data_IF_323843530789
#
_entry.id   IF_323843530789
#
_cell.length_a   1.000
_cell.length_b   1.000
_cell.length_c   1.000
_cell.angle_alpha   90.00
_cell.angle_beta   90.00
_cell.angle_gamma   90.00
#
_symmetry.space_group_name_H-M   'P 1'
#
loop_
_entity.id
_entity.type
_entity.pdbx_description
1 polymer ?
#
# COMPACT_ATOMS: atom_id res chain seq x y z
N UNK A 1 -5.90 -5.23 13.87
CA UNK A 1 -5.47 -5.71 13.38
C UNK A 1 -4.64 -4.68 12.84
N UNK A 2 -3.14 -4.72 13.32
CA UNK A 2 -1.99 -3.54 13.70
C UNK A 2 -1.73 -2.82 11.93
N UNK A 3 -2.02 -1.66 11.94
CA UNK A 3 -1.44 -1.41 10.58
C UNK A 3 0.04 -1.61 9.96
N UNK A 4 0.93 -2.45 10.91
CA UNK A 4 2.10 -2.62 10.54
C UNK A 4 2.22 -4.02 9.59
N UNK A 5 1.09 -4.35 9.47
CA UNK A 5 1.76 -5.65 8.19
C UNK A 5 1.29 -4.89 6.48
N UNK A 6 0.74 -3.58 7.28
CA UNK A 6 0.60 -2.82 5.63
C UNK A 6 2.31 -2.14 4.91
N UNK A 7 3.09 -2.26 5.85
CA UNK A 7 3.94 -1.52 5.53
C UNK A 7 4.56 -1.24 4.14
N UNK A 8 4.59 -2.65 3.59
CA UNK A 8 4.86 -2.18 1.81
C UNK A 8 4.25 -2.02 0.79
N UNK A 9 3.03 -1.73 1.22
CA UNK A 9 2.02 -1.07 0.64
C UNK A 9 1.49 0.40 0.63
N UNK A 10 2.05 0.39 2.02
CA UNK A 10 1.72 2.27 2.36
C UNK A 10 2.14 3.52 2.25
N UNK A 11 2.86 3.39 0.69
CA UNK A 11 3.33 4.57 0.44
C UNK A 11 2.08 5.33 -0.29
N UNK A 12 0.77 4.97 -0.49
CA UNK A 12 -0.19 5.63 -0.99
C UNK A 12 -1.32 6.01 -0.01
N UNK A 13 -1.56 5.27 1.30
CA UNK A 13 -2.33 5.32 2.53
C UNK A 13 -1.42 6.75 3.12
N UNK A 14 -1.02 7.03 2.76
CA UNK A 14 -0.98 8.85 3.96
C UNK A 14 -1.46 9.97 3.45
N UNK A 15 -1.55 10.00 2.45
CA UNK A 15 -2.63 10.74 1.51
C UNK A 15 -3.92 10.74 1.69
N UNK A 16 -4.92 10.08 2.78
CA UNK A 16 -6.17 9.78 2.05
C UNK A 16 -7.02 10.44 3.36
N UNK A 17 -6.45 10.92 4.47
CA UNK A 17 -7.59 11.55 5.42
C UNK A 17 -7.78 13.16 5.47
N UNK A 18 -7.72 13.68 4.01
CA UNK A 18 -8.90 15.39 3.96
C UNK A 18 -9.64 14.62 3.06
N UNK A 19 -11.11 14.70 4.04
CA UNK A 19 -12.62 14.20 3.54
C UNK A 19 -12.99 14.97 3.02
N UNK A 20 -12.51 16.17 2.43
CA UNK A 20 -13.38 16.94 1.18
C UNK A 20 -12.44 17.03 -0.30
N UNK A 21 -11.03 16.26 -0.10
CA UNK A 21 -10.04 16.23 -1.42
C UNK A 21 -10.59 14.55 -1.97
N UNK A 22 -10.81 14.84 -3.11
CA UNK A 22 -10.98 13.55 -3.94
C UNK A 22 -9.53 13.50 -4.33
N UNK A 23 -9.16 11.81 -3.99
CA UNK A 23 -7.44 11.60 -4.08
C UNK A 23 -7.95 10.80 -6.02
N UNK A 24 -6.95 11.28 -6.64
CA UNK A 24 -6.46 10.75 -7.74
C UNK A 24 -6.97 9.47 -8.06
N UNK A 25 -7.29 8.90 -7.77
CA UNK A 25 -7.32 6.96 -7.88
C UNK A 25 -8.44 6.55 -7.08
N UNK A 26 -9.29 7.86 -6.40
CA UNK A 26 -10.30 7.23 -5.97
C UNK A 26 -9.93 6.37 -4.75
N UNK A 27 -11.13 5.54 -4.24
CA UNK A 27 -10.90 4.74 -3.03
C UNK A 27 -10.19 3.20 -3.17
N UNK A 28 -9.30 3.71 -2.03
CA UNK A 28 -8.52 2.20 -2.25
C UNK A 28 -9.07 1.07 -1.64
N UNK A 29 -10.30 0.96 -1.36
CA UNK A 29 -11.43 0.03 -0.32
C UNK A 29 -11.89 -0.60 -1.86
N UNK A 30 -12.63 0.50 -2.99
CA UNK A 30 -13.01 -0.18 -3.94
C UNK A 30 -12.28 -0.80 -5.02
N UNK A 31 -10.86 -0.32 -4.77
CA UNK A 31 -9.81 -0.86 -5.95
C UNK A 31 -9.24 -2.12 -5.51
N UNK A 32 -9.09 -2.67 -4.36
CA UNK A 32 -8.72 -3.85 -3.74
C UNK A 32 -9.80 -4.75 -4.00
N UNK A 33 -10.89 -4.65 -3.34
CA UNK A 33 -12.12 -5.37 -3.86
C UNK A 33 -12.62 -5.56 -5.23
N UNK A 34 -12.76 -4.33 -5.75
CA UNK A 34 -12.82 -4.88 -7.08
C UNK A 34 -11.82 -5.73 -7.83
N UNK A 35 -10.73 -5.98 -7.41
CA UNK A 35 -9.53 -6.41 -8.44
C UNK A 35 -9.82 -7.91 -7.50
N UNK A 36 -10.18 -8.27 -6.27
CA UNK A 36 -10.69 -9.45 -5.51
C UNK A 36 -11.87 -10.05 -6.55
N UNK A 37 -12.84 -9.32 -6.79
CA UNK A 37 -13.98 -9.53 -7.12
C UNK A 37 -13.84 -10.30 -8.59
N UNK A 38 -13.07 -9.24 -9.51
CA UNK A 38 -12.53 -9.28 -11.01
C UNK A 38 -11.92 -10.93 -11.38
N UNK A 39 -10.67 -11.19 -10.40
CA UNK A 39 -10.04 -12.35 -10.17
C UNK A 39 -10.90 -13.99 -10.53
N UNK A 40 -12.34 -13.63 -9.63
CA UNK A 40 -13.07 -14.76 -10.03
C UNK A 40 -14.04 -14.80 -10.95
N UNK A 41 -14.29 -13.62 -11.84
CA UNK A 41 -14.82 -13.74 -13.39
C UNK A 41 -14.14 -13.87 -14.00
N UNK A 42 -12.97 -13.23 -14.41
CA UNK A 42 -11.79 -13.38 -15.60
C UNK A 42 -10.81 -14.37 -15.17
N UNK A 43 -10.98 -15.14 -16.21
CA UNK A 43 -9.83 -16.54 -16.47
C UNK A 43 -8.67 -15.60 -16.54
N UNK A 44 -8.18 -14.80 -17.22
CA UNK A 44 -7.06 -14.13 -17.80
C UNK A 44 -6.37 -13.20 -16.39
N UNK A 45 -7.29 -13.10 -15.35
CA UNK A 45 -6.51 -12.68 -14.17
C UNK A 45 -5.84 -13.25 -13.33
N UNK A 46 -4.60 -13.69 -13.21
CA UNK A 46 -3.66 -14.07 -12.15
C UNK A 46 -3.88 -13.48 -10.91
N UNK A 47 -4.03 -13.90 -9.56
CA UNK A 47 -3.97 -13.61 -8.15
C UNK A 47 -3.48 -14.26 -7.71
N UNK A 48 -1.76 -13.65 -7.07
CA UNK A 48 -1.10 -14.58 -6.34
C UNK A 48 -0.72 -14.07 -4.81
N UNK A 49 -0.35 -14.41 -3.75
CA UNK A 49 -0.55 -14.19 -2.51
C UNK A 49 1.21 -14.53 -2.62
N UNK A 50 2.01 -13.24 -1.80
CA UNK A 50 3.29 -13.07 -1.66
C UNK A 50 3.68 -14.35 -0.93
N UNK A 51 2.82 -14.95 0.02
CA UNK A 51 3.55 -16.22 0.75
C UNK A 51 3.44 -17.86 0.28
N UNK A 52 2.71 -17.60 -1.30
CA UNK A 52 2.84 -18.78 -2.13
C UNK A 52 3.85 -18.97 -3.01
N UNK A 53 5.03 -17.73 -2.83
CA UNK A 53 6.24 -18.17 -3.77
C UNK A 53 7.07 -18.75 -3.22
N UNK A 54 7.95 -18.92 -4.28
CA UNK A 54 9.24 -19.53 -3.75
C UNK A 54 10.07 -19.18 -2.90
N UNK A 55 11.16 -19.58 -2.12
CA UNK A 55 11.86 -18.79 -1.10
C UNK A 55 13.09 -17.65 -2.37
N UNK A 56 13.27 -18.08 -3.59
CA UNK A 56 14.15 -17.57 -4.23
C UNK A 56 13.63 -16.50 -5.01
N UNK A 57 12.25 -16.81 -4.74
CA UNK A 57 11.66 -15.54 -5.46
C UNK A 57 10.98 -14.53 -4.77
N UNK A 58 10.82 -14.91 -3.17
CA UNK A 58 10.62 -14.26 -2.15
C UNK A 58 11.52 -13.26 -1.67
N UNK A 59 12.99 -13.86 -1.72
CA UNK A 59 14.32 -13.09 -1.45
C UNK A 59 14.25 -12.12 -2.72
N UNK A 60 14.33 -12.61 -3.83
CA UNK A 60 14.29 -11.27 -4.83
C UNK A 60 13.62 -10.27 -5.06
N UNK A 61 12.33 -10.56 -4.51
CA UNK A 61 11.25 -9.58 -4.34
C UNK A 61 11.56 -8.69 -3.31
N UNK A 62 12.02 -9.03 -2.16
CA UNK A 62 12.34 -8.84 -0.73
C UNK A 62 13.50 -7.42 -1.25
N UNK A 63 14.78 -7.78 -1.96
CA UNK A 63 16.28 -7.25 -2.63
C UNK A 63 15.69 -6.25 -3.58
N UNK A 64 14.27 -6.21 -4.53
CA UNK A 64 13.98 -5.31 -5.47
C UNK A 64 13.10 -3.95 -4.48
N UNK A 65 12.16 -4.39 -4.23
CA UNK A 65 11.29 -3.74 -2.81
C UNK A 65 12.32 -3.18 -1.58
N UNK A 66 13.43 -3.17 -1.54
CA UNK A 66 14.18 -2.70 -0.46
C UNK A 66 14.09 -1.56 -1.06
N UNK A 67 13.94 -0.26 0.41
CA UNK A 67 13.90 1.03 0.22
C UNK A 67 15.24 1.56 -0.19
N UNK A 68 16.51 1.06 -0.32
CA UNK A 68 17.63 1.93 -1.17
C UNK A 68 17.50 1.51 -2.68
N UNK A 69 16.96 -0.02 -2.69
CA UNK A 69 17.13 0.00 -4.09
C UNK A 69 15.83 0.81 -4.89
N UNK A 70 14.49 0.56 -4.44
CA UNK A 70 13.80 1.62 -5.16
C UNK A 70 14.03 2.77 -5.07
N UNK A 71 14.67 3.49 -4.17
CA UNK A 71 14.91 4.83 -3.97
C UNK A 71 15.59 4.87 -5.69
N UNK A 72 16.76 4.03 -5.77
CA UNK A 72 17.82 4.23 -7.08
C UNK A 72 16.94 3.57 -8.17
N UNK A 73 16.07 3.19 -8.23
CA UNK A 73 15.11 3.23 -9.45
C UNK A 73 14.25 4.00 -10.06
N UNK A 74 14.67 4.35 -11.08
CA UNK A 74 14.15 6.09 -11.71
C UNK A 74 12.52 5.87 -11.82
N UNK A 75 12.31 4.98 -12.08
CA UNK A 75 10.86 4.33 -12.37
C UNK A 75 10.00 4.57 -11.22
N UNK A 76 10.37 3.83 -9.90
CA UNK A 76 9.60 3.72 -9.01
C UNK A 76 9.92 4.99 -8.40
N UNK A 77 10.85 5.44 -8.05
CA UNK A 77 11.14 6.82 -7.81
C UNK A 77 10.68 7.96 -8.75
N UNK A 78 9.71 7.93 -9.47
CA UNK A 78 9.00 9.07 -10.66
C UNK A 78 10.36 9.85 -11.16
N UNK A 79 11.89 9.96 -10.79
CA UNK A 79 12.83 10.98 -11.07
C UNK A 79 12.78 11.37 -12.50
N UNK A 80 12.31 10.90 -13.47
CA UNK A 80 11.97 10.58 -14.68
C UNK A 80 10.64 11.92 -15.05
N UNK A 81 9.63 11.96 -14.23
CA UNK A 81 8.70 12.81 -14.20
C UNK A 81 8.58 14.48 -13.77
N UNK A 82 9.03 15.11 -14.92
CA UNK A 82 8.69 16.65 -14.77
C UNK A 82 7.84 17.00 -13.98
N UNK A 83 6.86 16.77 -13.52
CA UNK A 83 5.60 17.30 -12.55
C UNK A 83 5.97 17.01 -11.31
N UNK A 84 7.21 16.17 -10.44
CA UNK A 84 7.58 15.96 -9.81
C UNK A 84 8.30 16.92 -9.02
N UNK A 85 8.06 17.98 -8.18
CA UNK A 85 9.16 19.15 -7.36
C UNK A 85 9.84 18.29 -6.58
N UNK A 86 11.22 17.40 -6.74
CA UNK A 86 11.99 16.92 -5.73
C UNK A 86 12.95 18.19 -4.86
N UNK A 87 12.59 19.36 -5.06
CA UNK A 87 13.03 20.08 -3.87
C UNK A 87 12.35 20.44 -2.62
N UNK A 88 10.88 20.02 -2.83
CA UNK A 88 10.19 19.99 -2.14
C UNK A 88 10.32 19.08 -0.95
N UNK A 89 9.82 17.53 -1.79
CA UNK A 89 10.00 16.36 -1.09
C UNK A 89 10.71 15.22 -2.30
N UNK A 90 12.24 14.54 -2.35
CA UNK A 90 11.71 13.10 -2.81
C UNK A 90 10.48 12.53 -2.89
N UNK A 91 9.91 11.53 -3.87
CA UNK A 91 9.17 10.60 -3.95
C UNK A 91 9.46 9.54 -3.25
N UNK A 92 10.13 9.17 -2.96
CA UNK A 92 10.99 8.09 -1.90
C UNK A 92 11.72 8.41 -0.65
N UNK A 93 10.80 9.02 0.14
CA UNK A 93 11.21 9.86 1.47
C UNK A 93 11.69 9.35 2.29
N UNK A 94 11.23 8.36 3.61
CA UNK A 94 11.62 7.72 4.17
C UNK A 94 11.73 6.51 4.68
N UNK A 95 11.01 5.91 3.69
CA UNK A 95 10.88 4.22 3.90
C UNK A 95 10.65 3.66 5.46
N UNK A 96 10.12 4.43 6.22
CA UNK A 96 10.08 3.75 7.79
C UNK A 96 8.71 2.88 7.82
N UNK A 97 8.58 1.68 8.73
CA UNK A 97 7.67 0.85 8.97
C UNK A 97 7.47 1.94 10.27
N UNK A 98 6.14 1.61 10.48
CA UNK A 98 5.38 2.73 11.53
C UNK A 98 5.54 4.52 11.55
N UNK A 99 6.61 5.14 10.13
CA UNK A 99 6.55 6.55 10.35
C UNK A 99 4.78 7.05 10.64
N UNK A 100 3.41 6.92 10.18
CA UNK A 100 2.04 6.88 10.64
C UNK A 100 1.77 7.35 12.10
N UNK A 101 2.66 7.08 13.01
CA UNK A 101 2.65 7.59 14.37
C UNK A 101 3.36 8.65 14.90
N UNK A 102 4.39 9.18 13.52
CA UNK A 102 4.45 10.63 14.03
C UNK A 102 3.37 11.35 13.42
N UNK A 103 2.24 11.05 12.37
CA UNK A 103 1.39 11.91 11.55
C UNK A 103 -0.04 11.98 12.52
N UNK A 104 -0.08 10.79 13.19
CA UNK A 104 -2.26 10.79 13.71
C UNK A 104 -1.87 10.79 14.70
N UNK A 105 -2.73 11.81 15.17
CA UNK A 105 -3.30 11.66 16.65
C UNK A 105 -3.78 10.01 16.70
N UNK A 106 -4.17 9.69 18.33
CA UNK A 106 -4.88 8.35 18.53
C UNK A 106 -6.26 8.42 17.90
N UNK A 107 -6.87 9.97 18.26
CA UNK A 107 -8.11 9.49 17.65
C UNK A 107 -8.52 9.53 16.09
N UNK A 108 -7.51 9.99 15.58
CA UNK A 108 -7.23 9.43 14.23
C UNK A 108 -7.18 8.31 13.56
N UNK A 109 -6.18 7.47 14.36
CA UNK A 109 -6.21 6.55 14.07
C UNK A 109 -7.01 5.37 14.67
N UNK A 110 -8.07 5.38 15.60
CA UNK A 110 -9.50 4.67 16.17
C UNK A 110 -9.94 4.95 15.00
N UNK A 111 -10.58 6.34 14.70
CA UNK A 111 -11.55 6.49 13.71
C UNK A 111 -11.09 5.96 12.03
N UNK A 112 -9.62 5.57 11.70
CA UNK A 112 -9.81 5.12 10.56
C UNK A 112 -9.72 3.43 10.85
N UNK A 113 -9.30 2.73 12.05
CA UNK A 113 -9.32 1.57 12.14
C UNK A 113 -11.12 1.10 11.95
N UNK A 114 -11.70 2.09 12.63
CA UNK A 114 -13.55 1.68 12.71
C UNK A 114 -13.61 1.69 11.39
N UNK A 115 -13.07 2.82 10.46
CA UNK A 115 -13.70 2.74 8.95
C UNK A 115 -13.11 1.82 8.28
N UNK A 116 -12.30 1.08 8.42
CA UNK A 116 -11.40 0.12 7.82
C UNK A 116 -12.03 -1.34 8.12
N UNK A 117 -12.66 -1.62 9.65
CA UNK A 117 -12.89 -2.89 9.82
C UNK A 117 -14.59 -2.50 9.00
N UNK A 118 -14.93 -1.67 9.25
CA UNK A 118 -16.48 -1.31 8.32
C UNK A 118 -16.58 -1.54 6.95
N UNK A 119 -15.39 -1.01 6.24
CA UNK A 119 -14.97 -1.23 4.71
C UNK A 119 -14.84 -2.54 4.28
N UNK A 120 -14.16 -3.55 5.17
CA UNK A 120 -13.67 -4.37 4.83
C UNK A 120 -14.68 -5.42 5.77
N UNK A 121 -15.81 -5.38 5.97
CA UNK A 121 -15.77 -6.11 6.92
C UNK A 121 -16.34 -7.39 6.07
N UNK A 122 -17.06 -6.70 4.92
CA UNK A 122 -17.75 -8.33 3.42
C UNK A 122 -17.14 -8.74 2.92
N UNK A 123 -15.65 -8.78 2.61
CA UNK A 123 -14.98 -9.01 1.91
C UNK A 123 -14.11 -10.77 2.03
N UNK A 124 -14.24 -11.80 1.01
CA UNK A 124 -13.75 -13.11 1.81
C UNK A 124 -12.55 -13.12 1.44
N UNK A 125 -11.66 -11.33 0.67
CA UNK A 125 -10.35 -11.62 0.83
C UNK A 125 -9.55 -11.24 2.05
N UNK A 126 -8.77 -12.65 2.61
CA UNK A 126 -8.00 -13.01 3.74
C UNK A 126 -6.64 -12.59 3.79
N UNK A 127 -5.99 -12.06 4.08
CA UNK A 127 -4.58 -11.67 3.94
C UNK A 127 -4.07 -12.62 5.00
N UNK A 128 -3.16 -13.43 4.83
CA UNK A 128 -2.56 -14.11 6.01
C UNK A 128 -1.25 -12.81 6.21
N UNK A 129 -1.00 -13.10 7.90
CA UNK A 129 -0.51 -12.16 8.57
C UNK A 129 0.86 -12.67 9.28
N UNK A 130 0.66 -14.00 9.15
CA UNK A 130 1.96 -14.67 9.61
C UNK A 130 2.44 -16.09 8.78
N UNK A 131 4.03 -16.14 8.92
CA UNK A 131 4.55 -16.99 8.11
C UNK A 131 4.82 -18.12 8.85
#
# INVERSE_FOLDING_TARGET
MQLSLLGHVTCIATLSFHPTVPVVFGSWYDHVKGWWEKKQTYANIHYMFYEDLAEEEKDHVIKEVAFDTMKKNKMANYSTFSFMDFKISPFMRKGKVSDWKNHFTVAQNEQFDEVYQKKMANTTLRFRTEI
#
